data_IF_183312382968
#
_entry.id   IF_183312382968
#
_cell.length_a   1.000
_cell.length_b   1.000
_cell.length_c   1.000
_cell.angle_alpha   90.00
_cell.angle_beta   90.00
_cell.angle_gamma   90.00
#
_symmetry.space_group_name_H-M   'P 1'
#
loop_
_entity.id
_entity.type
_entity.pdbx_description
1 polymer ?
#
# COMPACT_ATOMS: atom_id res chain seq x y z
N UNK A 1 17.41 12.20 -6.18
CA UNK A 1 16.59 11.04 -6.78
C UNK A 1 15.22 11.10 -6.08
N UNK A 2 14.38 11.88 -6.32
CA UNK A 2 12.97 12.02 -6.25
C UNK A 2 12.14 11.37 -6.96
N UNK A 3 12.19 9.95 -5.67
CA UNK A 3 11.20 8.74 -6.32
C UNK A 3 9.95 8.92 -5.73
N UNK A 4 8.40 9.77 -6.45
CA UNK A 4 7.44 10.23 -6.05
C UNK A 4 7.37 11.66 -5.74
N UNK A 5 7.12 12.59 -6.52
CA UNK A 5 7.00 13.89 -6.32
C UNK A 5 5.52 14.52 -6.26
N UNK A 6 4.41 13.78 -5.74
CA UNK A 6 3.13 13.49 -4.85
C UNK A 6 3.46 14.47 -3.82
N UNK A 7 4.32 15.36 -3.39
CA UNK A 7 4.62 15.33 -2.20
C UNK A 7 3.54 15.75 -1.27
N UNK A 8 3.50 14.49 -0.24
CA UNK A 8 2.56 14.53 1.18
C UNK A 8 1.41 14.12 1.15
N UNK A 9 0.78 13.98 -0.13
CA UNK A 9 -0.72 13.18 0.00
C UNK A 9 -1.08 11.61 0.35
N UNK A 10 -1.09 10.83 1.14
CA UNK A 10 -0.98 9.03 1.12
C UNK A 10 -2.06 8.71 -0.12
N UNK A 11 -2.82 9.91 -0.59
CA UNK A 11 -3.88 9.66 -1.50
C UNK A 11 -3.66 9.90 -3.04
N UNK A 12 -2.72 10.05 -3.21
CA UNK A 12 -2.94 11.20 -4.44
C UNK A 12 -1.52 9.81 -5.30
N UNK A 13 -1.70 9.73 -6.03
CA UNK A 13 -0.97 8.11 -6.81
C UNK A 13 -0.29 9.14 -8.08
N UNK A 14 0.09 10.24 -8.08
CA UNK A 14 0.74 11.05 -8.63
C UNK A 14 0.18 11.19 -10.45
N UNK A 15 -0.80 10.83 -10.87
CA UNK A 15 -1.76 10.36 -11.78
C UNK A 15 -1.24 9.12 -12.08
N UNK A 16 -0.42 8.47 -11.66
CA UNK A 16 -0.48 6.96 -11.91
C UNK A 16 -1.28 6.31 -11.28
N UNK A 17 -2.38 5.90 -12.47
CA UNK A 17 -3.34 5.23 -11.41
C UNK A 17 -3.17 3.79 -10.40
N UNK A 18 -4.20 3.48 -9.57
CA UNK A 18 -3.84 2.88 -8.11
C UNK A 18 -3.23 1.14 -8.74
N UNK A 19 -3.33 0.32 -7.73
CA UNK A 19 -3.06 -1.07 -8.40
C UNK A 19 -4.40 -1.66 -8.47
N UNK A 20 -5.10 -1.32 -7.90
CA UNK A 20 -6.66 -1.97 -8.05
C UNK A 20 -7.36 -1.24 -9.24
N UNK A 21 -6.88 -0.29 -9.87
CA UNK A 21 -6.99 0.63 -11.08
C UNK A 21 -6.18 -0.43 -12.41
N UNK A 22 -5.39 -0.68 -12.21
CA UNK A 22 -3.93 -1.38 -13.07
C UNK A 22 -2.90 -0.32 -13.11
N UNK A 23 -2.82 0.55 -12.18
CA UNK A 23 -1.91 1.29 -12.14
C UNK A 23 -0.25 0.52 -11.35
N UNK A 24 0.66 1.25 -11.07
CA UNK A 24 1.42 1.07 -10.66
C UNK A 24 1.69 1.49 -8.73
N UNK A 25 0.58 2.42 -8.85
CA UNK A 25 0.57 3.04 -7.32
C UNK A 25 -0.32 2.28 -6.24
N UNK A 26 0.25 1.85 -5.40
CA UNK A 26 -0.39 1.28 -3.55
C UNK A 26 -0.53 2.83 -2.71
N UNK A 27 -1.98 2.60 -2.82
CA UNK A 27 -2.56 3.85 -1.62
C UNK A 27 -3.26 2.84 -0.61
N UNK A 28 -4.12 3.85 0.06
CA UNK A 28 -4.88 3.15 1.46
C UNK A 28 -5.79 2.57 1.01
N UNK A 29 -6.46 3.12 -0.15
CA UNK A 29 -8.00 2.57 -0.71
C UNK A 29 -7.71 0.89 -0.95
N UNK A 30 -6.24 0.31 -2.07
CA UNK A 30 -5.69 -0.51 -2.24
C UNK A 30 -5.81 -1.59 -0.85
N UNK A 31 -5.23 -1.45 0.40
CA UNK A 31 -4.92 -1.83 1.62
C UNK A 31 -6.44 -1.98 2.26
N UNK A 32 -7.51 -0.98 1.68
CA UNK A 32 -8.96 -1.38 1.97
C UNK A 32 -9.26 -2.43 1.46
N UNK A 33 -9.46 -2.46 0.19
CA UNK A 33 -9.80 -3.62 -0.69
C UNK A 33 -8.89 -4.67 -0.64
N UNK A 34 -8.12 -4.97 -0.07
CA UNK A 34 -7.26 -5.99 0.07
C UNK A 34 -7.80 -6.79 1.61
N UNK A 35 -8.05 -5.73 2.47
CA UNK A 35 -8.49 -5.87 3.79
C UNK A 35 -9.81 -6.56 3.13
N UNK A 36 -10.75 -6.56 2.89
CA UNK A 36 -12.29 -6.43 2.55
C UNK A 36 -11.87 -8.00 1.82
N UNK A 37 -10.79 -8.50 0.85
CA UNK A 37 -11.08 -9.77 0.00
C UNK A 37 -10.53 -10.72 1.05
N UNK A 38 -9.82 -10.25 1.71
CA UNK A 38 -9.14 -11.09 3.20
C UNK A 38 -9.67 -11.50 4.40
N UNK A 39 -10.80 -10.59 4.37
CA UNK A 39 -11.84 -10.85 5.53
C UNK A 39 -11.06 -10.25 6.91
N UNK A 40 -10.41 -9.69 6.88
CA UNK A 40 -9.65 -9.18 8.19
C UNK A 40 -9.72 -7.26 8.01
N UNK A 41 -9.23 -6.79 9.33
CA UNK A 41 -9.60 -5.06 9.13
C UNK A 41 -8.13 -4.68 8.26
N UNK A 42 -8.09 -3.38 7.77
CA UNK A 42 -7.39 -2.39 7.45
C UNK A 42 -6.11 -2.64 8.46
N UNK A 43 -6.13 -2.67 9.67
CA UNK A 43 -5.19 -2.58 10.55
C UNK A 43 -4.44 -3.24 10.60
N UNK A 44 -5.37 -4.87 10.30
CA UNK A 44 -4.66 -6.45 10.87
C UNK A 44 -3.47 -6.51 9.16
N UNK A 45 -4.44 -5.80 8.24
CA UNK A 45 -3.72 -6.14 6.48
C UNK A 45 -2.55 -5.05 6.69
N UNK A 46 -2.66 -4.30 7.68
CA UNK A 46 -1.28 -3.08 7.68
C UNK A 46 -0.45 -3.97 8.31
N UNK A 47 -0.32 -4.97 9.86
CA UNK A 47 -0.11 -5.50 10.64
C UNK A 47 1.09 -6.62 9.44
N UNK A 48 0.06 -7.27 8.88
CA UNK A 48 0.61 -8.58 8.16
C UNK A 48 1.40 -7.71 6.85
N UNK A 49 1.18 -7.22 6.50
CA UNK A 49 1.94 -5.97 5.03
C UNK A 49 3.43 -6.27 5.99
N UNK A 50 3.26 -5.38 6.87
CA UNK A 50 4.65 -4.59 7.84
C UNK A 50 5.86 -5.88 7.90
N UNK A 51 4.91 -6.72 8.58
CA UNK A 51 5.70 -7.74 9.07
C UNK A 51 6.29 -8.98 7.75
N UNK A 52 5.58 -9.27 6.85
CA UNK A 52 6.26 -9.62 5.42
C UNK A 52 7.23 -8.77 4.44
N UNK A 53 7.38 -7.74 4.73
CA UNK A 53 8.05 -6.88 4.51
C UNK A 53 9.78 -6.80 5.29
N UNK A 54 8.83 -6.68 6.66
CA UNK A 54 10.22 -6.89 7.47
C UNK A 54 10.93 -8.48 7.36
N UNK A 55 9.97 -9.38 7.37
CA UNK A 55 10.86 -11.10 6.58
C UNK A 55 11.78 -10.33 5.74
N UNK A 56 11.35 -9.78 4.48
CA UNK A 56 11.98 -9.95 3.46
C UNK A 56 13.37 -8.94 3.63
N UNK A 57 13.53 -7.78 4.03
CA UNK A 57 14.69 -6.71 4.64
C UNK A 57 15.61 -7.30 5.31
N UNK A 58 15.50 -8.29 6.00
CA UNK A 58 15.90 -8.75 7.39
C UNK A 58 16.12 -7.45 8.55
N UNK A 59 15.31 -6.82 8.75
CA UNK A 59 15.04 -6.20 10.37
C UNK A 59 13.69 -6.92 10.39
N UNK A 60 14.17 -6.95 11.54
CA UNK A 60 13.32 -7.60 12.92
C UNK A 60 12.86 -6.46 13.67
#
# INVERSE_FOLDING_TARGET
>A
MCYNCGCGLPNDPMGKKTVSEGGPSLVEDDIKKMSEGWGMSVEESKKNMLEMLQKQIGKK
#
